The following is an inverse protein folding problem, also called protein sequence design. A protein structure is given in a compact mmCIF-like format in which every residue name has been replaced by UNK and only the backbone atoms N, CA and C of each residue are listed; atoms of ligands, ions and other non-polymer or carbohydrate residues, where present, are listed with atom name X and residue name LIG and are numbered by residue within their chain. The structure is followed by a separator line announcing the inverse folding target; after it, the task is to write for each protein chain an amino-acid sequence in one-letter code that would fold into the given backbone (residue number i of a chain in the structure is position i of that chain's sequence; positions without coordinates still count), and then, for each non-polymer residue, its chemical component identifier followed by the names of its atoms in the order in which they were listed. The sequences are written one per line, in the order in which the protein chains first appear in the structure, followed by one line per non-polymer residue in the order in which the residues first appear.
data_IF_559734494025
#
_entry.id   IF_559734494025
#
_cell.length_a   1.000
_cell.length_b   1.000
_cell.length_c   1.000
_cell.angle_alpha   90.00
_cell.angle_beta   90.00
_cell.angle_gamma   90.00
#
_symmetry.space_group_name_H-M   'P 1'
#
loop_
_entity.id
_entity.type
_entity.pdbx_description
1 polymer ?
#
# COMPACT_ATOMS: atom_id res chain seq x y z
N UNK A 1 5.20 8.42 14.17
CA UNK A 1 4.10 7.88 14.64
C UNK A 1 3.06 8.78 15.18
N UNK A 2 1.55 8.75 14.23
CA UNK A 2 0.68 9.77 14.23
C UNK A 2 -0.64 8.95 14.36
N UNK A 3 -1.36 9.22 15.42
CA UNK A 3 -2.88 8.63 15.79
C UNK A 3 -3.67 10.37 15.26
N UNK A 4 -5.31 9.67 14.58
CA UNK A 4 -5.85 11.29 14.27
C UNK A 4 -7.47 11.19 14.15
N UNK A 5 -7.91 11.77 13.68
CA UNK A 5 -9.50 11.98 13.70
C UNK A 5 -9.99 13.01 12.46
N UNK A 6 -9.88 12.03 11.25
CA UNK A 6 -10.29 12.45 9.73
C UNK A 6 -11.05 12.45 9.27
N UNK A 7 -11.49 13.42 8.40
CA UNK A 7 -12.81 13.01 7.33
C UNK A 7 -12.63 13.09 6.00
N UNK A 8 -12.49 11.66 5.26
CA UNK A 8 -12.54 12.07 3.69
C UNK A 8 -13.93 11.71 2.86
N UNK A 9 -13.86 12.72 2.29
CA UNK A 9 -15.26 12.46 1.61
C UNK A 9 -15.11 12.54 -0.34
N UNK A 10 -15.72 12.11 -1.24
CA UNK A 10 -15.37 12.16 -2.62
C UNK A 10 -14.20 11.53 -2.51
N UNK A 11 -13.57 10.51 -2.36
CA UNK A 11 -12.57 10.38 -2.77
C UNK A 11 -12.18 8.32 -2.55
N UNK A 12 -11.60 7.87 -3.77
CA UNK A 12 -11.36 6.70 -3.70
C UNK A 12 -10.26 6.37 -2.52
N UNK A 13 -9.70 5.07 -2.52
CA UNK A 13 -9.39 4.58 -1.17
C UNK A 13 -7.63 5.10 -2.18
N UNK A 14 -7.15 4.75 -2.87
CA UNK A 14 -5.84 4.96 -3.09
C UNK A 14 -5.91 6.36 -2.85
N UNK A 15 -6.65 7.24 -3.43
CA UNK A 15 -6.32 8.72 -3.56
C UNK A 15 -6.22 9.04 -1.64
N UNK A 16 -7.28 8.12 -1.07
CA UNK A 16 -7.16 8.54 0.38
C UNK A 16 -6.11 8.14 1.35
N UNK A 17 -5.35 7.14 0.65
CA UNK A 17 -3.78 6.57 1.09
C UNK A 17 -2.78 7.12 0.86
N UNK A 18 -2.75 8.27 -0.42
CA UNK A 18 -1.56 8.33 -1.20
C UNK A 18 -2.33 10.45 -0.23
N UNK A 19 -2.98 10.67 0.15
CA UNK A 19 -2.97 12.02 1.15
C UNK A 19 -2.40 11.47 2.21
N UNK A 20 -2.87 10.64 2.87
CA UNK A 20 -1.99 9.86 4.30
C UNK A 20 -0.48 9.88 4.30
N UNK A 21 -0.09 9.25 3.14
CA UNK A 21 1.68 8.86 3.21
C UNK A 21 2.10 10.73 2.98
N UNK A 22 1.02 11.26 2.12
CA UNK A 22 1.82 12.79 1.46
C UNK A 22 1.75 13.86 3.01
N UNK A 23 0.88 13.44 3.86
CA UNK A 23 0.72 14.22 5.31
C UNK A 23 1.95 13.60 5.76
N UNK A 24 2.71 12.36 5.69
CA UNK A 24 3.83 12.20 6.46
C UNK A 24 5.20 12.90 5.79
N UNK A 25 4.86 13.71 4.63
CA UNK A 25 6.04 13.96 3.55
C UNK A 25 6.85 13.00 3.05
N UNK A 26 6.25 11.75 2.80
CA UNK A 26 6.61 10.91 1.85
C UNK A 26 7.00 11.84 0.57
N UNK A 27 7.96 11.33 -0.18
CA UNK A 27 8.73 11.77 -1.89
C UNK A 27 7.13 11.02 -2.69
N UNK A 28 7.20 11.69 -3.49
CA UNK A 28 5.67 11.07 -4.15
C UNK A 28 6.52 10.16 -5.51
N UNK A 29 7.85 9.89 -5.22
CA UNK A 29 8.26 8.59 -5.97
C UNK A 29 8.77 7.68 -4.74
N UNK A 30 8.63 7.92 -3.70
CA UNK A 30 8.47 7.00 -2.52
C UNK A 30 7.61 5.89 -2.95
N UNK A 31 6.24 5.65 -3.16
CA UNK A 31 5.26 4.89 -3.23
C UNK A 31 4.53 5.33 -4.59
N UNK A 32 4.16 3.62 -5.04
CA UNK A 32 3.55 3.54 -6.58
C UNK A 32 2.14 2.97 -6.23
N UNK A 33 1.15 2.87 -7.02
CA UNK A 33 0.07 2.28 -6.95
C UNK A 33 -0.40 1.13 -8.63
N UNK A 34 0.27 0.08 -8.69
CA UNK A 34 0.04 -0.50 -9.38
C UNK A 34 -1.71 -1.90 -9.59
N UNK A 35 -2.65 -0.89 -9.77
CA UNK A 35 -3.99 -1.57 -9.65
C UNK A 35 -4.92 -1.69 -10.93
N UNK A 36 -4.92 -2.79 -11.61
CA UNK A 36 -5.56 -3.06 -12.16
C UNK A 36 -7.51 -2.57 -12.48
N UNK A 37 -7.77 -2.20 -11.21
CA UNK A 37 -9.09 -2.05 -10.95
C UNK A 37 -9.51 -0.58 -10.77
N UNK A 38 -11.02 -0.35 -10.98
CA UNK A 38 -10.91 1.01 -10.78
C UNK A 38 -11.66 1.09 -9.63
N UNK A 39 -11.51 2.15 -8.68
CA UNK A 39 -11.71 1.81 -7.36
C UNK A 39 -12.31 3.44 -7.39
N UNK A 40 -13.98 2.71 -6.38
CA UNK A 40 -15.26 3.88 -6.57
C UNK A 40 -15.17 4.96 -5.21
N UNK A 41 -15.64 6.20 -5.97
CA UNK A 41 -15.63 7.33 -4.42
C UNK A 41 -16.00 6.74 -3.45
N UNK A 42 -15.62 6.88 -2.12
CA UNK A 42 -16.25 6.85 -0.86
C UNK A 42 -16.94 8.28 -0.83
N UNK A 43 -18.19 7.90 -0.46
CA UNK A 43 -19.07 9.39 -0.35
C UNK A 43 -18.26 9.68 0.80
N UNK A 44 -17.52 9.22 1.99
CA UNK A 44 -18.04 9.33 3.73
C UNK A 44 -16.70 8.45 4.12
N UNK A 45 -15.71 8.84 4.64
CA UNK A 45 -14.63 7.69 5.10
C UNK A 45 -14.05 8.42 5.91
N UNK A 46 -13.82 7.80 7.56
CA UNK A 46 -13.47 8.80 8.73
C UNK A 46 -12.14 7.36 9.61
N UNK A 47 -11.48 7.92 9.50
CA UNK A 47 -10.53 7.75 10.56
C UNK A 47 -10.59 8.17 12.24
N UNK A 48 -10.56 7.18 12.47
CA UNK A 48 -11.17 7.80 14.21
C UNK A 48 -10.27 6.95 15.52
N UNK A 49 -9.39 7.53 15.67
CA UNK A 49 -8.50 7.29 16.90
C UNK A 49 -8.05 6.15 16.74
N UNK A 50 -7.43 6.28 15.21
CA UNK A 50 -6.60 4.67 14.96
C UNK A 50 -5.18 5.56 14.55
N UNK A 51 -4.24 4.85 14.38
CA UNK A 51 -3.34 5.35 13.73
C UNK A 51 -2.63 5.14 12.49
N UNK A 52 -1.99 6.04 11.65
CA UNK A 52 -2.16 6.68 10.16
C UNK A 52 -2.11 5.09 9.16
N UNK A 53 -0.82 3.84 10.17
CA UNK A 53 -0.87 3.15 9.35
C UNK A 53 -1.89 2.26 9.61
N UNK A 54 -2.46 1.78 10.78
CA UNK A 54 -3.61 0.75 11.35
C UNK A 54 -4.68 1.54 10.00
N UNK A 55 -5.03 2.68 9.83
CA UNK A 55 -6.02 3.09 9.31
C UNK A 55 -5.31 2.65 7.40
N UNK A 56 -4.57 2.96 7.00
CA UNK A 56 -3.81 2.61 5.67
C UNK A 56 -4.17 1.11 5.09
N UNK A 57 -3.72 0.23 6.39
CA UNK A 57 -3.80 -0.86 6.57
C UNK A 57 -5.32 -1.51 6.59
N UNK A 58 -6.14 -0.96 7.05
CA UNK A 58 -7.52 -1.17 7.17
C UNK A 58 -8.32 -1.25 5.67
N UNK A 59 -7.67 0.51 5.36
CA UNK A 59 -8.40 0.47 4.16
C UNK A 59 -7.68 -0.37 3.01
N UNK A 60 -6.61 -0.89 2.96
CA UNK A 60 -6.15 -2.19 1.97
C UNK A 60 -6.75 -3.39 1.78
N UNK A 61 -6.95 -3.66 3.30
CA UNK A 61 -7.95 -4.88 3.62
C UNK A 61 -9.53 -4.95 3.46
N UNK A 62 -10.05 -4.15 3.36
CA UNK A 62 -11.56 -3.40 3.23
C UNK A 62 -11.81 -3.81 1.33
N UNK A 63 -10.61 -3.06 0.56
CA UNK A 63 -10.34 -3.24 -0.85
C UNK A 63 -9.62 -4.11 -1.34
N UNK A 64 -8.86 -5.25 -0.95
CA UNK A 64 -8.22 -6.29 -1.42
C UNK A 64 -6.98 -5.65 -1.96
N UNK A 65 -6.32 -4.40 -1.36
CA UNK A 65 -4.99 -4.37 -1.38
C UNK A 65 -4.50 -4.79 -0.93
N UNK A 66 -3.24 -5.44 -1.48
CA UNK A 66 -1.44 -5.72 -0.83
C UNK A 66 -0.44 -4.36 -1.13
N UNK A 67 0.18 -4.60 -0.32
CA UNK A 67 1.65 -3.65 -0.51
C UNK A 67 2.82 -4.46 -0.13
N UNK A 68 4.16 -4.17 -0.85
CA UNK A 68 5.07 -4.90 -1.18
C UNK A 68 6.47 -3.50 -0.70
N UNK A 69 7.42 -3.93 -0.39
CA UNK A 69 8.56 -3.44 -0.73
C UNK A 69 9.63 -3.57 -1.76
N UNK A 70 9.92 -2.61 -2.52
CA UNK A 70 10.75 -3.10 -3.55
C UNK A 70 12.28 -2.20 -2.65
N UNK A 71 13.34 -2.94 -2.72
CA UNK A 71 14.23 -2.32 -2.21
C UNK A 71 15.67 -2.29 -3.46
N UNK A 72 16.45 -0.68 -3.36
CA UNK A 72 17.49 -0.98 -4.12
C UNK A 72 19.07 -0.21 -3.05
N UNK A 73 20.31 -0.01 -3.52
CA UNK A 73 20.87 0.41 -2.58
C UNK A 73 20.89 1.84 -2.15
N UNK A 74 19.91 2.63 -3.14
CA UNK A 74 19.42 3.79 -2.78
C UNK A 74 18.41 4.47 -2.53
N UNK A 75 17.39 4.03 -2.81
CA UNK A 75 16.14 3.51 -2.55
C UNK A 75 15.28 2.39 -1.77
N UNK A 76 14.20 2.56 -1.24
CA UNK A 76 13.30 1.62 -1.27
C UNK A 76 11.73 2.36 -1.25
N UNK A 77 10.99 1.38 -2.19
CA UNK A 77 9.45 1.94 -2.60
C UNK A 77 8.89 0.97 -1.93
N UNK A 78 7.65 1.66 -1.44
CA UNK A 78 5.87 1.07 -1.27
C UNK A 78 5.37 1.12 -2.60
N UNK A 79 5.17 -0.52 -2.64
CA UNK A 79 4.22 -0.59 -3.64
C UNK A 79 2.86 -1.20 -3.50
N UNK A 80 1.97 -0.47 -3.86
CA UNK A 80 0.52 -1.24 -4.14
C UNK A 80 0.06 -1.98 -4.69
N UNK A 81 -0.52 -3.40 -4.91
CA UNK A 81 -1.31 -3.48 -5.83
C UNK A 81 -2.30 -4.02 -5.70
N UNK A 82 -3.39 -4.74 -6.30
CA UNK A 82 -4.49 -5.51 -6.56
C UNK A 82 -4.37 -6.68 -7.06
N UNK A 83 -3.39 -7.29 -7.81
CA UNK A 83 -3.62 -8.41 -8.51
C UNK A 83 -1.96 -8.72 -7.98
N UNK A 84 -1.30 -9.83 -8.79
CA UNK A 84 -0.12 -10.83 -8.92
C UNK A 84 0.48 -10.19 -9.88
N UNK A 85 0.22 -9.49 -10.97
CA UNK A 85 0.67 -9.25 -12.23
C UNK A 85 1.87 -7.87 -11.56
N UNK A 86 1.60 -7.52 -10.70
CA UNK A 86 2.78 -6.38 -9.97
C UNK A 86 3.53 -7.39 -9.39
N UNK A 87 3.84 -8.34 -9.10
CA UNK A 87 5.18 -9.02 -8.08
C UNK A 87 6.24 -9.30 -9.72
N UNK A 88 7.64 -9.37 -9.27
CA UNK A 88 8.34 -9.84 -10.12
C UNK A 88 8.65 -10.96 -10.22
N UNK A 89 8.51 -11.69 -11.40
CA UNK A 89 8.83 -12.98 -11.88
C UNK A 89 10.15 -13.53 -11.33
N UNK A 90 10.01 -14.52 -10.27
CA UNK A 90 11.47 -14.56 -10.09
C UNK A 90 12.14 -16.43 -10.88
N UNK A 91 13.52 -16.15 -11.28
CA UNK A 91 14.00 -17.17 -12.08
C UNK A 91 13.26 -18.68 -11.16
N UNK A 92 13.35 -19.92 -11.76
CA UNK A 92 12.98 -20.42 -10.96
C UNK A 92 14.55 -20.95 -9.76
N UNK A 93 14.19 -21.80 -8.79
CA UNK A 93 15.21 -22.25 -7.77
C UNK A 93 14.80 -23.48 -7.86
N UNK A 94 16.28 -23.74 -8.35
CA UNK A 94 16.41 -25.89 -7.38
C UNK A 94 16.31 -26.14 -6.26
N UNK A 95 15.10 -26.61 -6.10
CA UNK A 95 14.85 -27.41 -4.60
C UNK A 95 16.22 -28.53 -4.33
N UNK A 96 16.57 -28.60 -3.48
CA UNK A 96 18.02 -28.98 -2.98
C UNK A 96 17.55 -29.89 -1.63
N UNK A 97 17.34 -31.05 -1.18
CA UNK A 97 16.66 -31.78 -0.46
C UNK A 97 18.19 -31.45 0.50
N UNK A 98 18.14 -30.95 1.72
CA UNK A 98 19.32 -31.49 2.87
C UNK A 98 20.63 -30.13 2.63
N UNK A 99 19.83 -29.36 2.36
CA UNK A 99 21.11 -27.55 1.98
C UNK A 99 20.67 -26.98 3.23
N UNK A 100 20.23 -27.38 4.59
CA UNK A 100 20.30 -26.65 5.74
C UNK A 100 19.65 -25.10 5.44
N UNK A 101 18.89 -24.59 4.91
CA UNK A 101 17.89 -23.87 5.31
C UNK A 101 16.46 -24.59 6.18
#
# INVERSE_FOLDING_TARGET
HRTNHRIFQHKTVPQIIALVLKDHRLPADSYQFHLGTIYPEREYCVQYNESDLHFIQRLCEEEGLHYHFEHSPTAHQLVFGDDQTVFPELAPVRYQQSSGL
#
